data_IF_002534777370
#
_entry.id   IF_002534777370
#
_cell.length_a   1.000
_cell.length_b   1.000
_cell.length_c   1.000
_cell.angle_alpha   90.00
_cell.angle_beta   90.00
_cell.angle_gamma   90.00
#
_symmetry.space_group_name_H-M   'P 1'
#
loop_
_entity.id
_entity.type
_entity.pdbx_description
1 polymer ?
#
# COMPACT_ATOMS: atom_id res chain seq x y z
N UNK A 1 -13.18 -2.65 -20.57
CA UNK A 1 -11.48 -3.27 -20.18
C UNK A 1 -12.34 -2.41 -18.99
N UNK A 2 -12.04 -3.38 -18.00
CA UNK A 2 -11.76 -3.36 -16.49
C UNK A 2 -10.59 -2.73 -15.80
N UNK A 3 -10.90 -1.46 -14.95
CA UNK A 3 -10.19 -1.01 -14.59
C UNK A 3 -9.25 -1.19 -13.17
N UNK A 4 -7.96 -1.55 -13.26
CA UNK A 4 -7.19 -1.49 -12.11
C UNK A 4 -7.58 -0.51 -11.43
N UNK A 5 -7.62 -1.01 -9.74
CA UNK A 5 -7.97 0.62 -8.85
C UNK A 5 -6.43 0.63 -7.93
N UNK A 6 -5.53 1.38 -7.93
CA UNK A 6 -4.64 2.30 -7.04
C UNK A 6 -5.00 2.29 -5.90
N UNK A 7 -5.20 1.77 -4.56
CA UNK A 7 -6.15 1.89 -3.60
C UNK A 7 -5.65 2.84 -2.21
N UNK A 8 -4.19 2.92 -2.08
CA UNK A 8 -3.47 3.90 -1.31
C UNK A 8 -2.03 4.14 -1.19
N UNK A 9 -1.70 5.71 -0.87
CA UNK A 9 -0.20 6.15 -0.33
C UNK A 9 -0.37 6.36 0.95
N UNK A 10 0.35 5.28 2.34
CA UNK A 10 0.04 5.93 3.69
C UNK A 10 1.84 6.71 4.10
N UNK A 11 1.03 7.93 4.20
CA UNK A 11 1.33 9.25 4.87
C UNK A 11 1.23 9.78 6.32
N UNK A 12 1.40 9.34 7.34
CA UNK A 12 1.03 10.98 8.15
C UNK A 12 0.87 10.44 9.79
N UNK A 13 2.03 10.52 10.64
CA UNK A 13 1.67 10.52 12.16
C UNK A 13 1.79 11.96 12.60
N UNK A 14 0.49 12.42 13.16
CA UNK A 14 0.42 14.04 13.75
C UNK A 14 0.56 13.69 15.83
N UNK A 15 1.41 14.18 16.12
CA UNK A 15 1.39 14.89 17.17
C UNK A 15 1.02 16.36 17.90
N UNK A 16 -0.09 15.81 18.81
CA UNK A 16 -0.38 17.57 19.61
C UNK A 16 -0.29 17.34 21.12
N UNK A 17 -0.46 18.95 21.63
CA UNK A 17 -0.26 18.81 22.65
C UNK A 17 -1.46 19.29 23.66
N UNK A 18 -1.67 18.87 24.58
CA UNK A 18 -3.11 18.80 25.17
C UNK A 18 -3.86 20.07 25.99
N UNK A 19 -4.78 20.66 25.58
CA UNK A 19 -5.28 21.60 25.70
C UNK A 19 -6.82 21.79 25.45
N UNK A 20 -7.95 22.69 25.92
CA UNK A 20 -9.28 22.55 24.81
C UNK A 20 -9.26 22.48 23.19
N UNK A 21 -8.62 23.50 22.94
CA UNK A 21 -7.88 22.98 21.42
C UNK A 21 -7.76 21.89 20.81
N UNK A 22 -6.99 21.08 21.82
CA UNK A 22 -6.37 19.78 21.47
C UNK A 22 -7.62 18.62 20.99
N UNK A 23 -8.71 19.37 22.20
CA UNK A 23 -10.02 18.70 21.98
C UNK A 23 -10.68 18.52 20.37
N UNK A 24 -10.79 19.81 20.11
CA UNK A 24 -11.11 20.30 18.57
C UNK A 24 -10.24 19.32 17.51
N UNK A 25 -9.06 19.59 17.35
CA UNK A 25 -8.02 19.19 16.40
C UNK A 25 -7.92 17.26 16.68
N UNK A 26 -8.37 16.27 18.11
CA UNK A 26 -8.30 15.13 18.08
C UNK A 26 -9.62 14.65 17.37
N UNK A 27 -10.56 15.49 17.54
CA UNK A 27 -12.02 14.85 17.12
C UNK A 27 -11.90 15.30 15.45
N UNK A 28 -11.45 16.34 15.21
CA UNK A 28 -11.37 16.63 13.40
C UNK A 28 -10.56 15.80 12.64
N UNK A 29 -9.02 15.10 13.34
CA UNK A 29 -7.97 13.95 12.97
C UNK A 29 -9.06 12.87 12.99
N UNK A 30 -9.89 12.50 14.33
CA UNK A 30 -10.40 11.03 14.33
C UNK A 30 -11.79 10.99 13.00
N UNK A 31 -12.47 12.35 12.65
CA UNK A 31 -13.04 11.71 11.34
C UNK A 31 -12.36 12.09 10.18
N UNK A 32 -11.24 12.47 9.74
CA UNK A 32 -10.44 12.79 8.67
C UNK A 32 -10.09 10.92 8.25
N UNK A 33 -9.67 10.16 9.69
CA UNK A 33 -8.81 9.10 9.33
C UNK A 33 -9.70 8.38 9.47
N UNK A 34 -11.09 8.09 10.03
CA UNK A 34 -12.27 7.28 9.76
C UNK A 34 -13.19 7.24 8.54
N UNK A 35 -12.82 8.84 7.98
CA UNK A 35 -13.27 9.01 6.57
C UNK A 35 -12.47 8.19 5.49
N UNK A 36 -10.95 8.53 5.65
CA UNK A 36 -9.97 7.82 5.02
C UNK A 36 -10.00 6.40 4.93
N UNK A 37 -10.32 5.47 6.18
CA UNK A 37 -10.64 4.02 6.23
C UNK A 37 -11.60 3.53 5.57
N UNK A 38 -13.20 4.33 5.91
CA UNK A 38 -14.57 4.11 5.45
C UNK A 38 -14.00 3.91 3.87
N UNK A 39 -13.56 5.29 3.25
CA UNK A 39 -12.93 5.07 1.37
C UNK A 39 -11.91 4.03 1.06
N UNK A 40 -11.37 3.57 1.78
CA UNK A 40 -10.51 2.66 1.35
C UNK A 40 -11.06 1.08 1.52
N UNK A 41 -11.99 1.36 2.49
CA UNK A 41 -13.09 -0.40 2.62
C UNK A 41 -14.11 -0.16 1.25
N UNK A 42 -14.62 0.81 0.98
CA UNK A 42 -15.23 0.91 -0.02
C UNK A 42 -14.83 0.62 -1.99
N UNK A 43 -13.41 1.30 -1.50
CA UNK A 43 -12.56 0.77 -2.57
C UNK A 43 -12.13 -0.78 -2.45
N UNK A 44 -11.96 -1.24 -1.69
CA UNK A 44 -11.74 -2.59 -1.70
C UNK A 44 -12.67 -3.58 -1.73
N UNK A 45 -13.95 -3.25 -1.37
CA UNK A 45 -15.34 -3.79 -1.72
C UNK A 45 -15.58 -3.43 -3.08
N UNK A 46 -15.48 -2.38 -3.83
CA UNK A 46 -15.80 -2.63 -5.34
C UNK A 46 -14.38 -2.80 -6.60
N UNK A 47 -13.95 -3.19 -5.56
CA UNK A 47 -12.53 -3.68 -6.55
C UNK A 47 -12.61 -4.84 -7.35
N UNK A 48 -12.03 -5.29 -8.67
CA UNK A 48 -11.84 -6.36 -9.12
C UNK A 48 -10.32 -6.97 -9.12
N UNK A 49 -9.61 -6.20 -8.85
CA UNK A 49 -7.89 -6.52 -8.43
C UNK A 49 -7.53 -5.16 -7.47
N UNK A 50 -6.10 -5.70 -6.96
CA UNK A 50 -5.89 -4.64 -5.52
C UNK A 50 -4.73 -5.09 -5.80
N UNK A 51 -4.04 -4.01 -5.97
CA UNK A 51 -2.73 -3.43 -5.72
C UNK A 51 -2.38 -2.36 -4.92
N UNK A 52 -1.13 -3.21 -3.99
CA UNK A 52 -1.24 -2.27 -2.85
C UNK A 52 0.60 -1.65 -3.11
N UNK A 53 0.78 -0.31 -2.91
CA UNK A 53 2.08 -0.25 -2.76
C UNK A 53 2.28 0.31 -1.59
N UNK A 54 3.86 -0.03 -1.30
CA UNK A 54 4.46 -0.27 0.22
C UNK A 54 6.16 0.58 -0.66
N UNK A 55 6.58 1.03 1.27
CA UNK A 55 7.62 1.77 1.12
C UNK A 55 8.47 1.16 2.46
N UNK A 56 9.20 0.46 2.22
CA UNK A 56 10.06 0.29 3.83
C UNK A 56 8.80 -0.26 4.89
N UNK A 57 7.42 -1.54 4.42
CA UNK A 57 6.74 -1.71 5.52
C UNK A 57 7.10 -2.28 6.15
N UNK A 58 8.82 -3.42 5.98
CA UNK A 58 9.33 -3.90 7.10
C UNK A 58 9.92 -2.88 8.60
N UNK A 59 9.97 -1.86 8.15
CA UNK A 59 10.55 -1.02 9.34
C UNK A 59 9.19 0.26 10.13
N UNK A 60 8.10 -0.16 9.33
CA UNK A 60 6.71 0.56 9.58
C UNK A 60 5.08 -0.67 9.94
N UNK A 61 5.59 -0.63 11.11
CA UNK A 61 4.63 -1.62 11.83
C UNK A 61 2.38 -0.90 11.39
N UNK A 62 2.94 0.00 11.36
CA UNK A 62 1.24 0.47 11.02
C UNK A 62 1.17 0.14 9.70
N UNK A 63 1.96 0.62 8.59
CA UNK A 63 1.74 0.13 7.43
C UNK A 63 1.91 -1.99 6.60
N UNK A 64 2.40 -2.14 7.70
CA UNK A 64 2.52 -3.31 7.59
C UNK A 64 0.97 -4.30 8.59
N UNK A 65 0.54 -4.17 9.41
CA UNK A 65 -0.84 -4.08 10.03
C UNK A 65 -2.09 -3.61 9.17
N UNK A 66 -2.03 -2.60 8.34
CA UNK A 66 -3.05 -2.35 7.29
C UNK A 66 -2.93 -3.06 5.76
N UNK A 67 -1.45 -3.60 5.18
CA UNK A 67 -1.34 -4.27 4.90
C UNK A 67 -1.84 -6.17 4.76
N UNK A 68 -1.69 -6.72 5.85
CA UNK A 68 -2.04 -7.63 6.55
C UNK A 68 -3.68 -7.47 6.58
N UNK A 69 -4.51 -6.49 7.10
CA UNK A 69 -5.83 -6.26 6.86
C UNK A 69 -6.13 -6.36 5.36
N UNK A 70 -5.48 -6.30 4.60
CA UNK A 70 -5.83 -6.04 3.01
C UNK A 70 -5.82 -7.59 2.46
N UNK A 71 -4.94 -7.92 3.11
CA UNK A 71 -4.80 -9.68 2.38
C UNK A 71 -5.56 -10.16 3.10
N UNK A 72 -6.30 -9.92 4.36
CA UNK A 72 -7.15 -11.31 4.71
C UNK A 72 -8.63 -11.44 4.01
N UNK A 73 -8.61 -9.49 3.92
CA UNK A 73 -10.34 -9.94 3.12
C UNK A 73 -9.73 -9.37 1.14
N UNK A 74 -8.93 -9.62 0.85
CA UNK A 74 -8.39 -10.02 -0.70
C UNK A 74 -6.80 -10.45 -0.77
N UNK A 75 -6.96 -12.02 -0.60
CA UNK A 75 -5.90 -13.04 -0.56
C UNK A 75 -4.83 -12.77 -1.92
N UNK A 76 -5.74 -12.61 -3.15
CA UNK A 76 -5.38 -12.28 -4.31
C UNK A 76 -4.44 -10.81 -4.38
N UNK A 77 -4.18 -10.02 -3.60
CA UNK A 77 -4.05 -8.15 -4.05
C UNK A 77 -2.24 -8.47 -4.15
N UNK A 78 -2.16 -7.68 -4.90
CA UNK A 78 -0.64 -7.73 -5.74
C UNK A 78 0.35 -6.86 -4.77
N UNK A 79 1.44 -7.14 -4.15
CA UNK A 79 1.81 -6.42 -3.50
C UNK A 79 3.23 -5.61 -3.99
N UNK A 80 3.25 -4.48 -3.96
CA UNK A 80 4.31 -3.79 -4.72
C UNK A 80 5.50 -3.00 -3.84
N UNK A 81 6.46 -3.41 -3.97
CA UNK A 81 7.28 -2.61 -2.64
C UNK A 81 8.27 -1.86 -3.86
N UNK A 82 7.94 -0.37 -3.16
CA UNK A 82 8.89 0.48 -3.74
C UNK A 82 9.58 1.05 -3.22
N UNK A 83 10.75 0.45 -2.01
CA UNK A 83 11.84 1.15 -1.51
C UNK A 83 12.50 -0.62 -1.69
N UNK A 84 12.96 -0.49 -0.27
CA UNK A 84 13.27 -2.03 -0.37
C UNK A 84 12.53 -3.29 -0.23
N UNK A 85 13.50 -4.24 -0.75
CA UNK A 85 12.73 -5.75 -1.33
C UNK A 85 12.40 -6.19 0.03
N UNK A 86 12.67 -5.68 1.03
CA UNK A 86 12.66 -6.52 2.35
C UNK A 86 11.13 -6.63 3.10
N UNK A 87 10.63 -6.09 2.31
CA UNK A 87 9.07 -6.11 2.58
C UNK A 87 8.46 -7.23 2.48
N UNK A 88 8.88 -8.13 1.54
CA UNK A 88 8.22 -9.74 1.19
C UNK A 88 8.30 -10.47 2.75
N UNK A 89 9.25 -9.97 3.56
CA UNK A 89 9.83 -10.88 4.70
C UNK A 89 8.22 -10.71 5.90
N UNK A 90 7.88 -9.52 5.37
CA UNK A 90 7.03 -9.42 6.43
C UNK A 90 5.32 -9.82 6.14
N UNK A 91 5.24 -10.28 4.96
CA UNK A 91 4.24 -10.87 4.00
C UNK A 91 4.48 -12.16 3.56
N UNK A 92 4.87 -13.02 4.14
CA UNK A 92 5.10 -14.72 3.44
C UNK A 92 3.68 -15.15 3.01
N UNK A 93 3.19 -14.46 3.20
CA UNK A 93 1.47 -15.40 2.67
C UNK A 93 0.68 -14.86 1.13
N UNK A 94 1.65 -13.54 0.80
CA UNK A 94 1.32 -12.39 -0.31
C UNK A 94 1.42 -14.00 -2.18
N UNK A 95 0.42 -13.73 -2.59
CA UNK A 95 0.89 -14.65 -3.47
C UNK A 95 1.58 -14.08 -4.98
N UNK A 96 1.67 -12.37 -4.99
CA UNK A 96 2.26 -11.82 -6.09
C UNK A 96 3.01 -10.72 -5.24
N UNK A 97 3.90 -10.47 -5.54
CA UNK A 97 4.75 -9.84 -5.04
C UNK A 97 6.16 -8.90 -5.93
N UNK A 98 6.49 -7.80 -6.08
CA UNK A 98 6.78 -7.00 -7.38
C UNK A 98 7.74 -5.82 -6.63
N UNK A 99 8.72 -5.68 -6.86
CA UNK A 99 9.81 -4.92 -6.33
C UNK A 99 10.10 -3.87 -7.90
N UNK A 100 9.77 -2.87 -7.39
CA UNK A 100 10.26 -1.66 -8.51
C UNK A 100 11.39 -0.74 -8.07
N UNK A 101 11.91 -1.01 -6.81
CA UNK A 101 12.99 -0.19 -6.10
C UNK A 101 12.76 1.47 -5.92
N UNK A 102 11.80 1.68 -6.71
CA UNK A 102 11.73 3.43 -6.95
C UNK A 102 10.13 3.52 -6.81
N UNK A 103 9.57 4.86 -6.07
CA UNK A 103 8.47 5.35 -6.62
C UNK A 103 8.34 6.29 -7.49
N UNK A 104 9.18 6.69 -7.47
CA UNK A 104 9.37 8.07 -8.90
C UNK A 104 8.41 7.38 -10.01
N UNK A 105 7.63 8.26 -10.99
CA UNK A 105 7.06 8.02 -12.58
C UNK A 105 7.47 7.62 -13.22
N UNK A 106 8.66 6.89 -13.84
CA UNK A 106 9.34 6.00 -14.77
C UNK A 106 9.35 5.08 -13.90
N UNK A 107 9.44 4.31 -12.91
CA UNK A 107 9.01 3.00 -12.08
C UNK A 107 7.59 2.35 -12.33
N UNK A 108 7.15 3.69 -11.64
CA UNK A 108 4.98 3.38 -11.78
C UNK A 108 4.60 2.90 -13.07
N UNK A 109 4.95 3.75 -14.01
CA UNK A 109 4.90 3.45 -15.53
C UNK A 109 5.50 2.31 -15.82
N UNK A 110 6.96 1.49 -15.37
CA UNK A 110 7.07 0.26 -16.51
C UNK A 110 6.31 -0.95 -15.44
N UNK A 111 6.03 -0.35 -14.21
CA UNK A 111 4.68 -1.23 -13.14
C UNK A 111 3.49 -1.54 -14.15
N UNK A 112 2.89 -0.46 -14.31
CA UNK A 112 2.02 -0.37 -14.64
C UNK A 112 1.53 -1.30 -16.26
N UNK A 113 3.23 -1.21 -17.37
CA UNK A 113 2.99 -1.73 -18.37
C UNK A 113 3.33 -3.08 -18.11
N UNK A 114 4.34 -3.90 -16.91
CA UNK A 114 3.93 -5.05 -16.51
C UNK A 114 2.55 -5.40 -15.81
N UNK A 115 1.88 -4.94 -15.85
CA UNK A 115 0.86 -5.73 -14.50
C UNK A 115 -0.53 -5.29 -15.78
N UNK A 116 -0.07 -4.66 -16.74
CA UNK A 116 -1.13 -4.43 -17.94
C UNK A 116 -0.93 -5.90 -19.00
N UNK A 117 -0.12 -6.41 -18.86
CA UNK A 117 0.87 -7.39 -20.15
C UNK A 117 1.96 -7.15 -21.06
N UNK A 118 1.50 -5.23 -21.01
CA UNK A 118 2.18 -4.72 -22.41
C UNK A 118 3.73 -5.19 -22.15
N UNK A 119 4.63 -5.51 -21.05
CA UNK A 119 5.63 -6.05 -21.23
C UNK A 119 5.52 -7.20 -20.14
N UNK A 120 6.43 -8.40 -20.52
CA UNK A 120 7.16 -9.16 -19.63
C UNK A 120 7.90 -8.63 -18.43
N UNK A 121 7.62 -9.23 -17.47
CA UNK A 121 8.72 -8.93 -16.05
C UNK A 121 9.75 -10.04 -16.45
N UNK A 122 11.20 -9.36 -16.27
CA UNK A 122 12.29 -9.82 -16.64
C UNK A 122 13.30 -9.71 -15.64
N UNK A 123 13.17 -8.85 -14.71
CA UNK A 123 13.88 -8.30 -13.27
C UNK A 123 13.99 -9.90 -12.96
N UNK A 124 16.01 -9.92 -12.34
CA UNK A 124 16.22 -10.91 -11.49
C UNK A 124 16.43 -10.02 -9.48
N UNK A 125 15.74 -10.36 -8.82
CA UNK A 125 16.32 -9.82 -7.50
C UNK A 125 17.64 -10.14 -7.06
N UNK A 126 18.28 -9.23 -6.63
CA UNK A 126 19.95 -8.37 -6.70
C UNK A 126 20.19 -9.27 -5.38
N UNK A 127 19.25 -9.33 -4.57
CA UNK A 127 20.12 -9.91 -3.37
C UNK A 127 18.92 -10.81 -2.47
N UNK A 128 19.50 -11.88 -1.70
CA UNK A 128 18.86 -12.87 -1.33
C UNK A 128 18.17 -12.71 -0.54
N UNK A 129 16.71 -13.03 -0.08
CA UNK A 129 15.67 -13.07 0.94
C UNK A 129 15.73 -13.72 2.02
#
# INVERSE_FOLDING_TARGET
QRGAQVIHQVYGSTAVRTGAAAQGIIEETTRYVAQEAAQEQMALNQADAVIVLMRNAWKNEEQATRVRSILRQKPGAILVATGDPYDFRVFPEAQTFICTYSHRPEALRALAEVLTGAVKAGGKLPVTL
#
